data_IF_240052623809
#
_entry.id   IF_240052623809
#
_cell.length_a   1.000
_cell.length_b   1.000
_cell.length_c   1.000
_cell.angle_alpha   90.00
_cell.angle_beta   90.00
_cell.angle_gamma   90.00
#
_symmetry.space_group_name_H-M   'P 1'
#
loop_
_entity.id
_entity.type
_entity.pdbx_description
1 polymer ?
#
# COMPACT_ATOMS: atom_id res chain seq x y z
N UNK A 1 -95.48 27.34 -28.61
CA UNK A 1 -95.20 25.87 -28.78
C UNK A 1 -94.43 25.73 -30.06
N UNK A 2 -93.24 24.75 -29.89
CA UNK A 2 -92.46 24.74 -30.62
C UNK A 2 -91.81 25.41 -31.94
N UNK A 3 -90.54 25.24 -31.58
CA UNK A 3 -89.11 24.63 -33.02
C UNK A 3 -89.19 25.75 -34.04
N UNK A 4 -87.71 26.38 -34.03
CA UNK A 4 -87.22 26.90 -35.22
C UNK A 4 -85.66 26.20 -35.10
N UNK A 5 -85.41 25.66 -36.70
CA UNK A 5 -84.37 24.64 -36.85
C UNK A 5 -82.60 25.89 -36.77
N UNK A 6 -81.76 24.77 -36.92
CA UNK A 6 -80.28 25.25 -37.56
C UNK A 6 -79.17 25.42 -36.92
N UNK A 7 -77.94 24.62 -36.87
CA UNK A 7 -77.68 24.54 -38.34
C UNK A 7 -76.24 23.29 -37.46
N UNK A 8 -76.39 21.92 -37.87
CA UNK A 8 -74.83 21.63 -38.10
C UNK A 8 -73.96 21.79 -38.76
N UNK A 9 -72.61 22.65 -38.25
CA UNK A 9 -71.46 22.34 -38.40
C UNK A 9 -70.61 20.95 -38.45
N UNK A 10 -70.22 20.84 -39.99
CA UNK A 10 -69.35 19.57 -39.94
C UNK A 10 -67.94 20.21 -39.91
N UNK A 11 -67.30 19.28 -38.72
CA UNK A 11 -66.33 18.74 -38.68
C UNK A 11 -65.40 17.75 -38.57
N UNK A 12 -64.62 17.50 -40.22
CA UNK A 12 -64.06 16.18 -40.86
C UNK A 12 -62.94 15.78 -39.34
N UNK A 13 -62.91 14.62 -38.21
CA UNK A 13 -61.94 14.23 -38.14
C UNK A 13 -61.24 13.12 -38.48
N UNK A 14 -60.01 13.29 -39.07
CA UNK A 14 -59.22 12.45 -39.66
C UNK A 14 -58.33 11.69 -38.39
N UNK A 15 -59.11 10.40 -38.22
CA UNK A 15 -58.22 9.61 -37.48
C UNK A 15 -57.03 9.16 -37.96
N UNK A 16 -56.22 9.62 -37.66
CA UNK A 16 -54.66 9.32 -37.91
C UNK A 16 -54.14 8.31 -36.82
N UNK A 17 -54.60 6.75 -37.51
CA UNK A 17 -53.68 5.39 -36.77
C UNK A 17 -51.94 5.86 -36.52
N UNK A 18 -51.99 6.60 -35.44
CA UNK A 18 -50.10 6.47 -34.91
C UNK A 18 -50.33 5.29 -34.19
N UNK A 19 -49.51 4.13 -35.33
CA UNK A 19 -48.51 2.80 -35.02
C UNK A 19 -47.55 3.20 -33.95
N UNK A 20 -47.63 3.05 -32.51
CA UNK A 20 -47.02 3.05 -31.31
C UNK A 20 -45.55 2.00 -31.64
N UNK A 21 -44.87 2.53 -32.31
CA UNK A 21 -43.79 1.50 -32.04
C UNK A 21 -43.41 0.81 -30.49
N UNK A 22 -42.99 -0.06 -30.20
CA UNK A 22 -42.12 -0.37 -28.64
C UNK A 22 -40.97 0.13 -28.78
N UNK A 23 -40.74 1.11 -27.92
CA UNK A 23 -39.29 1.94 -27.20
C UNK A 23 -38.81 0.38 -26.55
N UNK A 24 -37.77 0.14 -26.81
CA UNK A 24 -36.82 -1.22 -26.44
C UNK A 24 -36.67 -0.14 -24.81
N UNK A 25 -37.27 -1.19 -24.20
CA UNK A 25 -36.77 -0.67 -23.21
C UNK A 25 -35.34 -0.71 -22.35
N UNK A 26 -34.45 0.05 -22.23
CA UNK A 26 -32.90 -0.24 -21.64
C UNK A 26 -33.12 -0.89 -20.61
N UNK A 27 -32.80 -2.04 -20.46
CA UNK A 27 -31.96 -3.24 -19.67
C UNK A 27 -31.55 -2.45 -18.38
N UNK A 28 -32.50 -2.36 -17.49
CA UNK A 28 -31.92 -1.63 -15.99
C UNK A 28 -30.40 -2.39 -15.57
N UNK A 29 -29.37 -1.64 -15.76
CA UNK A 29 -28.01 -2.01 -15.56
C UNK A 29 -28.22 -3.27 -14.66
N UNK A 30 -27.63 -4.63 -15.08
CA UNK A 30 -27.47 -5.19 -13.83
C UNK A 30 -26.12 -4.66 -13.28
N UNK A 31 -26.72 -4.89 -11.70
CA UNK A 31 -25.68 -4.73 -10.55
C UNK A 31 -24.87 -5.24 -10.72
N UNK A 32 -23.66 -4.18 -10.81
CA UNK A 32 -22.16 -5.25 -10.46
C UNK A 32 -22.27 -5.54 -8.87
N UNK A 33 -22.13 -6.66 -8.77
CA UNK A 33 -21.77 -7.69 -7.16
C UNK A 33 -20.49 -8.02 -6.73
N UNK A 34 -20.01 -7.76 -7.81
CA UNK A 34 -18.48 -7.41 -7.63
C UNK A 34 -17.64 -6.35 -7.25
N UNK A 35 -17.53 -6.75 -5.81
CA UNK A 35 -16.69 -5.50 -5.09
C UNK A 35 -14.72 -5.69 -5.39
N UNK A 36 -14.71 -4.46 -6.60
CA UNK A 36 -13.32 -4.14 -7.02
C UNK A 36 -12.21 -4.57 -5.44
N UNK A 37 -11.30 -5.84 -5.69
CA UNK A 37 -10.52 -5.96 -4.36
C UNK A 37 -8.86 -5.00 -5.41
N UNK A 38 -8.46 -4.39 -4.28
CA UNK A 38 -7.04 -3.94 -4.45
C UNK A 38 -6.66 -3.88 -3.44
N UNK A 39 -5.41 -4.41 -3.61
CA UNK A 39 -4.01 -4.70 -2.90
C UNK A 39 -2.93 -3.84 -3.11
N UNK A 40 -2.64 -2.91 -2.18
CA UNK A 40 -0.89 -2.63 -2.14
C UNK A 40 -0.02 -3.07 -1.87
N UNK A 41 1.05 -3.50 -2.12
CA UNK A 41 2.50 -4.25 -1.99
C UNK A 41 3.48 -2.93 -1.91
N UNK A 42 4.39 -2.86 -1.42
CA UNK A 42 5.66 -1.95 -1.97
C UNK A 42 6.52 -1.96 -0.55
N UNK A 43 7.41 -1.10 -1.04
CA UNK A 43 8.39 -0.13 0.47
C UNK A 43 7.56 1.57 1.00
N UNK A 44 8.46 1.95 1.36
CA UNK A 44 8.14 3.26 2.09
C UNK A 44 6.86 4.24 1.06
N UNK A 45 7.51 4.40 -0.03
CA UNK A 45 6.38 5.38 -1.07
C UNK A 45 5.20 4.49 -1.24
N UNK A 46 5.40 3.11 -0.90
CA UNK A 46 3.61 2.47 -0.89
C UNK A 46 3.42 2.66 0.08
N UNK A 47 3.60 2.43 1.50
CA UNK A 47 3.68 2.67 2.75
C UNK A 47 2.61 4.00 2.94
N UNK A 48 3.40 4.68 2.90
CA UNK A 48 2.89 6.57 3.01
C UNK A 48 3.44 7.31 3.88
N UNK A 49 4.53 6.65 4.10
CA UNK A 49 5.88 7.63 4.74
C UNK A 49 5.59 8.97 4.80
N UNK A 50 5.39 9.67 5.86
CA UNK A 50 5.33 10.90 6.12
C UNK A 50 3.76 11.86 5.66
N UNK A 51 2.61 10.31 5.21
CA UNK A 51 1.01 11.01 5.10
C UNK A 51 0.83 11.01 6.38
N UNK A 52 1.17 10.65 7.83
CA UNK A 52 0.25 10.80 8.77
C UNK A 52 -0.48 9.62 9.22
N UNK A 53 -1.37 9.46 10.03
CA UNK A 53 -2.36 8.42 10.56
C UNK A 53 -1.82 6.97 10.40
N UNK A 54 -0.96 6.46 10.68
CA UNK A 54 -0.42 5.18 10.81
C UNK A 54 -0.87 4.27 11.69
N UNK A 55 -1.26 3.23 10.74
CA UNK A 55 -1.56 1.86 11.19
C UNK A 55 -0.52 0.65 11.24
N UNK A 56 -1.08 -1.08 11.18
CA UNK A 56 -0.18 -2.25 11.15
C UNK A 56 0.72 -1.70 11.76
N UNK A 57 1.47 -2.93 11.44
CA UNK A 57 2.91 -3.51 11.95
C UNK A 57 3.67 -1.98 12.62
N UNK A 58 4.55 -2.20 13.80
CA UNK A 58 5.06 -0.99 14.21
C UNK A 58 6.41 -1.25 13.54
N UNK A 59 6.32 0.59 12.45
CA UNK A 59 8.02 0.68 11.47
C UNK A 59 7.87 0.24 10.34
N UNK A 60 5.93 0.02 10.02
CA UNK A 60 5.65 -0.10 8.63
C UNK A 60 5.48 1.40 8.21
N UNK A 61 5.22 2.10 8.36
CA UNK A 61 4.58 3.43 8.72
C UNK A 61 3.29 3.12 7.48
N UNK A 62 2.44 2.31 7.46
CA UNK A 62 1.20 2.48 6.65
C UNK A 62 0.23 3.33 7.13
N UNK A 63 -0.08 4.68 6.04
CA UNK A 63 -1.17 5.35 6.37
C UNK A 63 -2.15 5.25 5.53
N UNK A 64 -2.82 6.08 6.18
CA UNK A 64 -4.49 5.94 6.19
C UNK A 64 -4.87 6.94 4.65
N UNK A 65 -3.62 8.00 4.55
CA UNK A 65 -3.54 8.82 3.55
C UNK A 65 -2.60 8.57 2.61
N UNK A 66 -1.66 7.25 1.96
CA UNK A 66 -1.30 6.83 1.40
C UNK A 66 -1.63 7.46 0.05
N UNK A 67 -1.25 7.17 -1.27
CA UNK A 67 -1.34 7.62 -2.25
C UNK A 67 -2.14 6.27 -2.99
N UNK A 68 -1.97 5.20 -2.77
CA UNK A 68 -3.53 4.13 -3.00
C UNK A 68 -4.42 3.91 -1.97
N UNK A 69 -4.78 4.50 -0.79
CA UNK A 69 -5.96 4.65 -0.59
C UNK A 69 -7.01 5.86 -1.12
N UNK A 70 -6.17 7.28 -1.43
CA UNK A 70 -6.60 8.59 -2.42
C UNK A 70 -7.16 7.54 -3.39
N UNK A 71 -6.09 6.52 -4.23
CA UNK A 71 -6.27 5.84 -5.56
C UNK A 71 -8.15 5.41 -5.39
N UNK A 72 -8.15 4.39 -4.33
CA UNK A 72 -9.18 3.77 -3.87
C UNK A 72 -10.31 4.58 -3.62
N UNK A 73 -10.41 5.61 -2.87
CA UNK A 73 -11.70 6.67 -2.62
C UNK A 73 -12.17 6.97 -3.53
N UNK A 74 -11.04 7.80 -4.89
CA UNK A 74 -11.58 8.14 -6.16
C UNK A 74 -12.31 7.07 -6.97
N UNK A 75 -11.89 5.54 -6.61
CA UNK A 75 -12.41 4.56 -7.64
C UNK A 75 -14.04 4.85 -6.89
N UNK A 76 -14.13 4.41 -5.63
CA UNK A 76 -15.35 4.29 -4.99
C UNK A 76 -16.26 5.91 -5.21
N UNK A 77 -15.92 6.99 -5.34
CA UNK A 77 -16.51 8.32 -6.16
C UNK A 77 -17.02 8.06 -7.39
N UNK A 78 -16.51 7.32 -8.30
CA UNK A 78 -16.85 6.59 -9.90
C UNK A 78 -17.95 5.76 -9.55
N UNK A 79 -18.45 5.54 -8.57
CA UNK A 79 -19.26 4.38 -8.24
C UNK A 79 -19.11 2.90 -8.48
N UNK A 80 -18.11 2.56 -8.42
CA UNK A 80 -17.04 1.48 -8.78
C UNK A 80 -16.97 1.37 -6.67
N UNK A 81 -17.64 0.25 -6.33
CA UNK A 81 -17.62 -0.47 -4.85
C UNK A 81 -16.27 -1.48 -4.85
N UNK A 82 -14.97 -0.67 -4.17
CA UNK A 82 -13.82 -1.41 -4.19
C UNK A 82 -13.31 -1.41 -2.82
N UNK A 83 -12.63 -2.57 -1.99
CA UNK A 83 -12.01 -2.82 -1.04
C UNK A 83 -10.25 -2.30 -1.12
N UNK A 84 -9.55 -2.39 -0.28
CA UNK A 84 -8.57 -1.56 -0.21
C UNK A 84 -7.70 -2.17 1.14
N UNK A 85 -6.34 -2.78 0.75
CA UNK A 85 -5.57 -3.54 1.69
C UNK A 85 -4.14 -3.46 1.34
N UNK A 86 -3.81 -2.74 2.97
CA UNK A 86 -2.20 -2.16 2.41
C UNK A 86 -1.43 -3.21 3.00
N UNK A 87 -0.63 -3.56 2.09
CA UNK A 87 0.73 -4.66 2.82
C UNK A 87 1.99 -4.38 2.40
N UNK A 88 1.85 -3.34 1.89
CA UNK A 88 3.47 -2.22 2.10
C UNK A 88 4.41 -1.63 3.31
N UNK A 89 5.61 -2.25 3.34
CA UNK A 89 6.04 -1.69 4.54
C UNK A 89 7.78 -0.95 4.84
N UNK A 90 7.30 -0.23 4.87
CA UNK A 90 8.72 1.02 5.16
C UNK A 90 10.57 0.20 5.19
N UNK A 91 11.20 0.63 4.45
CA UNK A 91 12.58 0.26 4.18
C UNK A 91 12.11 -0.90 3.42
N UNK A 92 11.50 -2.04 2.80
CA UNK A 92 11.07 -3.50 2.40
C UNK A 92 11.99 -3.27 0.77
N UNK A 93 12.49 -4.19 0.91
CA UNK A 93 13.33 -4.63 -0.42
C UNK A 93 12.35 -5.37 -1.31
N UNK A 94 12.84 -5.67 -2.48
CA UNK A 94 12.02 -6.53 -3.78
C UNK A 94 11.97 -7.73 -3.27
N UNK A 95 12.94 -8.61 -2.84
CA UNK A 95 13.20 -9.77 -1.93
C UNK A 95 11.86 -10.25 -0.87
N UNK A 96 11.11 -8.99 -0.21
CA UNK A 96 10.36 -9.08 1.15
C UNK A 96 9.18 -9.43 0.14
N UNK A 97 8.98 -9.62 -1.15
CA UNK A 97 7.09 -9.70 -1.65
C UNK A 97 7.38 -11.14 -1.90
N UNK A 98 8.22 -12.14 -1.40
CA UNK A 98 7.97 -13.40 -2.23
C UNK A 98 9.15 -13.57 -0.16
N UNK A 99 9.45 -13.07 0.02
CA UNK A 99 10.11 -13.60 1.52
C UNK A 99 9.69 -13.14 2.95
N UNK A 100 9.70 -14.25 4.00
CA UNK A 100 8.93 -13.13 5.25
C UNK A 100 10.47 -12.13 5.84
N UNK A 101 10.03 -11.21 5.72
CA UNK A 101 10.61 -10.02 6.52
C UNK A 101 11.16 -9.83 8.08
N UNK A 102 12.35 -10.25 8.50
CA UNK A 102 12.93 -9.46 9.71
C UNK A 102 13.06 -8.00 9.82
N UNK A 103 11.84 -7.18 11.07
CA UNK A 103 12.36 -5.92 11.30
C UNK A 103 13.30 -5.48 12.11
N UNK A 104 13.50 -4.60 11.52
CA UNK A 104 14.30 -3.65 13.23
C UNK A 104 14.20 -3.79 14.29
N UNK A 105 14.83 -3.80 15.36
CA UNK A 105 14.45 -4.11 16.54
C UNK A 105 13.79 -2.86 17.48
N UNK A 106 13.00 -2.94 18.08
CA UNK A 106 12.45 -1.30 18.25
C UNK A 106 13.47 -1.14 19.29
N UNK A 107 13.23 0.08 19.39
CA UNK A 107 13.45 1.08 21.21
C UNK A 107 13.95 0.07 22.30
N UNK A 108 14.74 -0.03 23.15
CA UNK A 108 14.54 -0.92 24.21
C UNK A 108 13.93 -0.17 25.26
N UNK A 109 12.72 -0.55 25.91
CA UNK A 109 11.98 -0.19 27.31
C UNK A 109 12.06 -0.92 27.98
N UNK A 110 12.28 -0.18 29.30
CA UNK A 110 12.02 -0.77 30.48
C UNK A 110 10.88 -1.35 31.41
N UNK A 111 11.38 -2.91 31.67
CA UNK A 111 10.08 -3.27 32.73
C UNK A 111 10.34 -4.03 34.14
N UNK A 112 9.33 -3.95 35.12
CA UNK A 112 9.15 -4.17 36.12
C UNK A 112 9.07 -5.58 36.19
N UNK A 113 10.49 -6.71 36.41
CA UNK A 113 9.92 -8.36 36.73
C UNK A 113 10.37 -8.72 38.00
N UNK A 114 10.57 -9.60 38.34
CA UNK A 114 11.30 -10.30 39.35
C UNK A 114 12.35 -11.03 38.63
N UNK A 115 12.42 -12.00 37.62
CA UNK A 115 13.05 -12.77 36.67
C UNK A 115 13.00 -11.88 35.11
N UNK A 116 13.84 -12.33 34.24
CA UNK A 116 13.94 -12.92 32.61
C UNK A 116 12.40 -13.86 32.33
N UNK A 117 12.12 -14.57 33.09
CA UNK A 117 10.96 -15.40 32.61
C UNK A 117 9.68 -14.83 33.07
N UNK A 118 9.46 -13.62 34.33
CA UNK A 118 8.27 -13.25 34.95
C UNK A 118 8.36 -11.67 33.86
N UNK A 119 9.46 -11.23 33.18
CA UNK A 119 9.31 -10.48 32.20
C UNK A 119 8.84 -10.96 30.98
N UNK A 120 9.31 -11.90 29.94
CA UNK A 120 8.51 -12.28 29.60
C UNK A 120 6.82 -12.78 29.42
N UNK A 121 6.47 -13.61 30.51
CA UNK A 121 5.39 -14.06 31.24
C UNK A 121 4.61 -12.56 31.15
N UNK A 122 5.28 -11.45 31.50
CA UNK A 122 4.05 -9.90 31.60
C UNK A 122 4.08 -9.33 29.59
N UNK A 123 5.34 -9.25 29.22
CA UNK A 123 5.15 -9.23 27.54
C UNK A 123 4.12 -9.44 26.84
N UNK A 124 4.09 -10.97 27.17
CA UNK A 124 3.05 -12.00 26.41
C UNK A 124 1.71 -11.68 26.78
N UNK A 125 1.34 -12.12 28.00
CA UNK A 125 0.03 -11.39 28.54
C UNK A 125 -0.58 -10.12 28.12
N UNK A 126 0.29 -8.87 28.06
CA UNK A 126 -0.52 -7.85 28.01
C UNK A 126 0.15 -7.49 26.70
N UNK A 127 0.22 -8.10 25.03
CA UNK A 127 0.67 -8.24 24.04
C UNK A 127 1.41 -6.89 23.45
N UNK A 128 2.74 -6.55 24.42
CA UNK A 128 3.46 -5.33 24.40
C UNK A 128 3.61 -4.83 23.39
N UNK A 129 3.98 -6.22 22.53
CA UNK A 129 5.36 -5.91 20.83
C UNK A 129 3.72 -5.41 19.93
N UNK A 130 2.50 -5.57 20.06
CA UNK A 130 1.70 -5.77 19.48
C UNK A 130 1.50 -7.30 18.55
N UNK A 131 1.71 -8.59 18.64
CA UNK A 131 2.09 -9.55 17.95
C UNK A 131 0.45 -9.38 17.20
N UNK A 132 -0.21 -9.08 18.18
CA UNK A 132 -1.63 -9.91 17.01
C UNK A 132 -2.22 -8.06 16.63
N UNK A 133 -1.94 -7.77 16.32
CA UNK A 133 -1.89 -6.24 15.72
C UNK A 133 -2.28 -5.51 14.09
N UNK A 134 -1.78 -7.06 13.84
CA UNK A 134 -1.71 -7.23 11.80
C UNK A 134 -1.61 -8.78 11.66
N UNK A 135 -2.56 -8.73 10.96
CA UNK A 135 -2.69 -10.38 9.97
C UNK A 135 -1.24 -10.53 9.54
N UNK A 136 -0.30 -9.86 9.57
CA UNK A 136 0.86 -9.87 8.86
C UNK A 136 1.52 -10.47 9.12
N UNK A 137 1.53 -10.00 10.92
CA UNK A 137 2.71 -10.32 11.89
C UNK A 137 3.17 -11.78 11.94
N UNK A 138 4.37 -12.22 11.43
CA UNK A 138 4.77 -13.91 11.53
C UNK A 138 4.94 -14.60 12.47
N UNK A 139 5.74 -13.71 13.15
CA UNK A 139 6.52 -13.61 14.71
C UNK A 139 7.01 -13.02 15.50
N UNK A 140 7.20 -12.53 16.82
CA UNK A 140 7.53 -11.79 17.15
C UNK A 140 9.04 -12.01 18.63
N UNK A 141 10.00 -11.91 18.35
CA UNK A 141 11.28 -12.03 19.47
C UNK A 141 11.06 -10.90 20.36
N UNK A 142 11.37 -11.25 21.63
CA UNK A 142 11.25 -10.70 22.78
C UNK A 142 12.82 -10.98 23.09
N UNK A 143 13.23 -9.80 22.94
CA UNK A 143 14.74 -9.46 23.66
C UNK A 143 14.72 -8.79 24.90
N UNK A 144 14.66 -9.73 26.41
CA UNK A 144 14.76 -9.10 27.03
C UNK A 144 16.71 -9.88 27.63
N UNK A 145 16.74 -8.40 28.40
CA UNK A 145 17.86 -8.45 29.04
C UNK A 145 18.32 -7.46 30.68
N UNK A 146 18.36 -8.23 31.18
CA UNK A 146 18.93 -7.49 32.68
C UNK A 146 19.74 -6.55 32.66
N UNK A 147 19.92 -5.90 33.52
CA UNK A 147 20.60 -4.01 33.88
C UNK A 147 19.38 -3.04 33.24
N UNK A 148 18.45 -2.97 33.73
CA UNK A 148 17.64 -1.64 33.90
C UNK A 148 17.71 -1.01 35.08
N UNK A 149 17.07 -0.01 34.67
CA UNK A 149 17.18 1.07 36.30
C UNK A 149 16.38 0.61 37.67
N UNK A 150 16.93 1.22 37.98
CA UNK A 150 16.50 0.31 40.10
C UNK A 150 15.13 0.18 39.96
N UNK A 151 13.81 0.79 38.96
CA UNK A 151 12.72 0.20 39.13
C UNK A 151 12.14 -0.69 38.20
N UNK A 152 12.92 -0.75 37.64
CA UNK A 152 12.71 -1.54 36.15
C UNK A 152 13.69 -2.14 35.48
N UNK A 153 14.40 -3.66 36.83
CA UNK A 153 15.61 -4.24 36.57
C UNK A 153 15.77 -4.70 35.20
N UNK A 154 14.86 -5.57 34.02
CA UNK A 154 14.79 -5.36 32.92
C UNK A 154 14.21 -4.61 32.03
N UNK A 155 15.44 -4.50 31.01
CA UNK A 155 14.99 -4.29 29.57
C UNK A 155 14.34 -5.33 28.35
N UNK A 156 13.71 -4.45 27.49
CA UNK A 156 12.87 -5.43 26.66
C UNK A 156 12.89 -4.97 25.26
N UNK A 157 12.90 -5.48 23.77
CA UNK A 157 12.97 -4.85 22.71
C UNK A 157 12.08 -5.71 22.16
N UNK A 158 11.15 -5.46 21.06
CA UNK A 158 10.37 -6.54 20.31
C UNK A 158 10.85 -6.14 18.92
N UNK A 159 11.68 -7.61 18.10
CA UNK A 159 12.04 -7.75 16.55
C UNK A 159 10.57 -8.33 16.58
N UNK A 160 9.84 -7.71 14.84
CA UNK A 160 8.95 -8.56 14.87
C UNK A 160 8.94 -9.32 13.23
N UNK A 161 8.89 -9.77 12.80
CA UNK A 161 9.12 -11.04 11.34
C UNK A 161 7.40 -10.68 10.70
N UNK A 162 7.85 -10.39 9.25
CA UNK A 162 6.26 -10.20 8.91
C UNK A 162 6.28 -11.39 7.45
N UNK A 163 5.25 -11.69 7.00
CA UNK A 163 5.15 -12.92 5.99
C UNK A 163 5.81 -11.84 4.99
N UNK A 164 5.74 -12.63 3.91
CA UNK A 164 5.85 -11.96 1.89
C UNK A 164 4.73 -11.58 1.89
N UNK A 165 4.62 -10.22 1.29
CA UNK A 165 3.64 -9.11 0.63
C UNK A 165 2.73 -10.10 -0.16
N UNK A 166 3.58 -11.03 -0.97
CA UNK A 166 2.36 -11.46 -2.12
C UNK A 166 1.45 -12.54 -1.33
N UNK A 167 1.39 -13.01 -0.29
CA UNK A 167 0.58 -14.09 0.80
C UNK A 167 -0.29 -13.23 0.62
N UNK A 168 -0.97 -12.03 0.41
CA UNK A 168 -1.74 -11.14 0.76
C UNK A 168 -2.60 -11.12 -0.66
N UNK A 169 -1.87 -11.19 -1.96
CA UNK A 169 -2.55 -11.08 -2.89
C UNK A 169 -3.24 -12.86 -3.58
N UNK A 170 -4.49 -12.75 -3.65
CA UNK A 170 -5.20 -13.91 -4.09
C UNK A 170 -6.14 -14.01 -4.84
N UNK A 171 -6.69 -14.84 -5.76
CA UNK A 171 -7.73 -15.27 -6.65
C UNK A 171 -8.76 -13.54 -6.92
N UNK A 172 -8.99 -13.25 -5.80
CA UNK A 172 -9.73 -12.26 -5.30
C UNK A 172 -9.81 -10.39 -6.13
N UNK A 173 -8.20 -10.93 -5.44
CA UNK A 173 -7.36 -9.30 -6.04
C UNK A 173 -7.55 -8.78 -7.47
N UNK A 174 -8.19 -8.18 -8.12
CA UNK A 174 -8.29 -7.44 -8.71
C UNK A 174 -7.21 -6.46 -9.39
N UNK A 175 -6.47 -5.56 -8.79
CA UNK A 175 -5.61 -4.38 -8.75
C UNK A 175 -4.62 -4.92 -7.84
N UNK A 176 -3.13 -4.73 -8.41
CA UNK A 176 -1.95 -4.91 -7.21
C UNK A 176 -1.38 -3.51 -7.77
N UNK A 177 -1.70 -2.64 -6.70
CA UNK A 177 -0.73 -1.30 -6.67
C UNK A 177 0.80 -1.33 -6.34
N UNK A 178 1.80 -1.21 -6.49
CA UNK A 178 2.65 -1.08 -5.84
C UNK A 178 4.16 -0.72 -6.84
N UNK A 179 5.14 0.39 -5.59
CA UNK A 179 6.71 1.07 -5.67
C UNK A 179 7.12 -0.22 -4.94
N UNK A 180 8.47 -0.09 -5.46
CA UNK A 180 9.57 -1.07 -5.02
C UNK A 180 10.73 -0.67 -5.68
N UNK A 181 11.86 -1.01 -4.84
CA UNK A 181 12.97 -0.96 -5.69
C UNK A 181 14.33 0.22 -5.04
N UNK A 182 13.81 1.24 -4.21
CA UNK A 182 14.90 2.04 -4.08
C UNK A 182 15.64 2.09 -3.07
N UNK A 183 15.37 0.89 -2.32
CA UNK A 183 16.00 0.27 -1.02
C UNK A 183 16.94 -0.52 -1.98
N UNK A 184 16.32 -1.64 -2.70
CA UNK A 184 17.30 -2.66 -3.00
C UNK A 184 18.76 -1.66 -3.41
N UNK A 185 18.60 -0.64 -4.71
CA UNK A 185 19.87 0.43 -4.40
C UNK A 185 20.22 1.34 -3.86
N UNK A 186 19.88 1.13 -2.65
CA UNK A 186 20.33 1.84 -1.00
C UNK A 186 20.24 3.47 -1.30
N UNK A 187 19.09 3.76 -1.90
CA UNK A 187 18.49 5.21 -2.50
C UNK A 187 19.23 6.04 -1.14
N UNK A 188 18.70 5.72 0.05
CA UNK A 188 18.54 6.46 1.10
C UNK A 188 19.85 6.79 1.07
N UNK A 189 21.38 5.64 1.04
CA UNK A 189 22.80 6.25 1.46
C UNK A 189 22.93 7.26 0.13
N UNK A 190 22.53 6.88 -1.17
CA UNK A 190 22.51 8.02 -1.68
C UNK A 190 22.52 9.62 -1.32
N UNK A 191 21.00 9.72 -0.86
CA UNK A 191 20.84 11.03 -0.64
C UNK A 191 21.65 11.54 0.04
N UNK A 192 21.70 10.73 1.62
CA UNK A 192 22.69 10.94 2.41
C UNK A 192 24.27 11.42 1.85
N UNK A 193 24.50 10.73 0.75
CA UNK A 193 26.12 11.34 0.81
C UNK A 193 26.14 12.44 -0.11
N UNK A 194 24.60 13.00 -0.60
CA UNK A 194 24.45 14.48 -0.99
C UNK A 194 24.68 15.17 -0.34
N UNK A 195 23.89 14.92 0.82
CA UNK A 195 23.67 15.92 1.67
C UNK A 195 24.31 15.97 3.05
N UNK A 196 24.57 15.05 3.53
CA UNK A 196 25.71 14.89 4.92
C UNK A 196 26.84 15.80 4.86
N UNK A 197 27.11 16.86 6.18
CA UNK A 197 28.11 17.74 6.10
C UNK A 197 29.34 16.97 5.65
N UNK A 198 30.27 17.18 5.00
CA UNK A 198 31.55 16.20 4.69
C UNK A 198 32.56 16.63 5.97
N UNK A 199 32.06 15.88 7.13
CA UNK A 199 32.72 16.08 8.06
C UNK A 199 34.31 15.46 7.64
N UNK A 200 35.27 15.31 6.80
CA UNK A 200 36.56 14.98 6.59
C UNK A 200 37.31 16.54 6.28
N UNK A 201 37.29 17.15 7.02
CA UNK A 201 39.03 17.48 7.16
C UNK A 201 39.88 16.35 7.34
N UNK A 202 40.43 16.30 5.89
CA UNK A 202 41.45 15.74 5.63
C UNK A 202 42.21 15.71 4.72
N UNK A 203 43.81 16.15 4.22
CA UNK A 203 44.19 16.60 3.05
C UNK A 203 43.98 15.17 1.74
N UNK A 204 43.59 16.32 0.81
CA UNK A 204 43.77 15.51 -0.09
C UNK A 204 44.04 14.10 -0.69
N UNK A 205 43.51 13.65 -0.54
CA UNK A 205 43.53 12.32 -1.28
C UNK A 205 43.26 12.59 -2.81
N UNK A 206 44.22 11.77 -3.62
CA UNK A 206 44.12 11.94 -4.90
C UNK A 206 42.27 11.40 -5.77
N UNK A 207 41.80 11.63 -6.70
CA UNK A 207 40.34 11.73 -6.93
C UNK A 207 40.90 10.33 -7.60
N UNK A 208 39.68 9.27 -7.30
CA UNK A 208 39.93 7.97 -8.46
C UNK A 208 39.23 8.14 -9.57
N UNK A 209 40.48 8.14 -10.74
CA UNK A 209 40.03 8.31 -12.05
C UNK A 209 39.15 7.54 -12.36
N UNK A 210 37.84 7.51 -12.89
CA UNK A 210 36.75 7.03 -13.28
C UNK A 210 37.53 6.11 -14.47
N UNK A 211 37.27 4.92 -14.39
CA UNK A 211 37.74 4.19 -15.75
C UNK A 211 36.72 4.88 -17.13
N UNK A 212 37.22 4.93 -18.32
CA UNK A 212 36.69 5.35 -19.17
C UNK A 212 36.01 3.71 -19.87
N UNK A 213 34.49 4.31 -19.82
CA UNK A 213 33.51 3.31 -20.22
C UNK A 213 34.50 2.48 -21.71
N UNK A 214 33.95 1.02 -21.80
CA UNK A 214 34.73 0.43 -22.42
C UNK A 214 34.27 0.43 -24.05
N UNK A 215 35.11 0.94 -25.23
CA UNK A 215 35.02 1.16 -26.60
C UNK A 215 34.22 0.17 -27.25
N UNK A 216 32.47 0.85 -27.90
CA UNK A 216 31.54 0.42 -28.68
C UNK A 216 32.49 -0.84 -29.86
N UNK A 217 31.91 -1.77 -29.37
CA UNK A 217 32.25 -3.05 -30.19
C UNK A 217 31.92 -2.52 -32.28
N UNK A 218 32.56 -2.96 -33.20
CA UNK A 218 32.40 -2.50 -34.39
C UNK A 218 31.15 -3.10 -34.62
N UNK A 219 30.49 -2.31 -35.53
CA UNK A 219 29.17 -2.41 -36.32
C UNK A 219 29.19 -3.71 -37.26
N UNK A 220 28.90 -5.02 -37.45
CA UNK A 220 28.91 -5.80 -38.47
C UNK A 220 28.58 -4.77 -39.38
N UNK A 221 29.38 -5.03 -40.79
CA UNK A 221 28.53 -4.72 -41.85
C UNK A 221 28.28 -5.66 -42.62
N UNK A 222 26.80 -5.47 -42.91
CA UNK A 222 26.07 -6.17 -43.91
C UNK A 222 26.59 -6.53 -44.91
N UNK A 223 26.66 -8.01 -45.47
CA UNK A 223 27.05 -7.95 -47.46
C UNK A 223 26.09 -7.39 -47.99
N UNK A 224 26.74 -6.32 -48.61
CA UNK A 224 25.75 -6.26 -50.18
C UNK A 224 26.60 -8.02 -50.59
N UNK A 225 24.81 -7.99 -50.76
CA UNK A 225 24.43 -9.40 -52.64
C UNK A 225 22.92 -9.40 -52.38
#
# INVERSE_FOLDING_TARGET
>A
MNRISAALLSAALIAGLSTIAPVPSASAPTPVTHKLSIVQLGDSFSAGNGAGSYFGPQGCFRSSLNWGQHFTDWVNEQGISATYDNRACSGGVTADIFNARQMESQSRKGIFASSEADALAKLEANDVCGANSSDDIQSVEYNVQEGGAFLRPYSYACQLTLKPQADFVGSQTDIVLMTMGGNDVNFSGIIAACFAPSIVASPKAPRPRLAAPPSRPPTASSPSD
#
